data_IF_360564805433
#
_entry.id   IF_360564805433
#
_cell.length_a   1.000
_cell.length_b   1.000
_cell.length_c   1.000
_cell.angle_alpha   90.00
_cell.angle_beta   90.00
_cell.angle_gamma   90.00
#
_symmetry.space_group_name_H-M   'P 1'
#
loop_
_entity.id
_entity.type
_entity.pdbx_description
1 polymer ?
#
# COMPACT_ATOMS: atom_id res chain seq x y z
N UNK A 1 -10.05 8.62 2.31
CA UNK A 1 -10.39 7.36 0.75
C UNK A 1 -11.80 7.65 0.64
N UNK A 2 -11.57 7.44 -1.07
CA UNK A 2 -12.04 8.14 -2.30
C UNK A 2 -13.25 7.33 -2.61
N UNK A 3 -14.12 6.75 -1.55
CA UNK A 3 -15.49 5.86 -2.39
C UNK A 3 -16.71 6.23 -0.80
N UNK A 4 -15.98 7.16 -0.16
CA UNK A 4 -17.22 7.96 0.63
C UNK A 4 -17.21 9.18 0.34
N UNK A 5 -18.12 9.55 0.68
CA UNK A 5 -18.53 11.29 -0.10
C UNK A 5 -17.62 12.38 0.44
N UNK A 6 -17.14 11.94 2.14
CA UNK A 6 -16.14 12.99 2.38
C UNK A 6 -14.61 12.77 2.56
N UNK A 7 -14.62 11.45 2.24
CA UNK A 7 -13.14 10.84 2.70
C UNK A 7 -12.17 11.21 4.07
N UNK A 8 -13.14 10.20 4.57
CA UNK A 8 -12.67 10.29 6.27
C UNK A 8 -10.68 10.10 6.68
N UNK A 9 -10.60 10.31 7.44
CA UNK A 9 -9.93 9.87 8.13
C UNK A 9 -8.99 8.51 8.01
N UNK A 10 -7.55 7.94 7.65
CA UNK A 10 -7.07 7.15 6.84
C UNK A 10 -5.97 6.09 8.03
N UNK A 11 -6.17 4.97 8.83
CA UNK A 11 -4.79 4.71 9.06
C UNK A 11 -3.99 3.94 8.78
N UNK A 12 -2.93 4.71 9.06
CA UNK A 12 -1.80 4.88 7.95
C UNK A 12 -0.59 3.93 9.24
N UNK A 13 0.30 3.18 8.59
CA UNK A 13 1.45 2.20 8.81
C UNK A 13 2.14 1.95 8.02
N UNK A 14 3.31 1.64 7.62
CA UNK A 14 3.82 1.65 6.85
C UNK A 14 4.80 0.14 6.82
N UNK A 15 3.98 -0.78 7.09
CA UNK A 15 4.83 -2.06 7.70
C UNK A 15 4.50 -2.81 6.38
N UNK A 16 3.11 -2.92 5.04
CA UNK A 16 3.41 -2.92 3.94
C UNK A 16 4.56 -3.11 3.39
N UNK A 17 4.95 -1.53 3.02
CA UNK A 17 6.06 -0.89 2.13
C UNK A 17 7.53 -1.64 1.68
N UNK A 18 7.72 -2.55 2.78
CA UNK A 18 9.07 -3.63 2.34
C UNK A 18 8.87 -4.76 1.42
N UNK A 19 7.20 -5.27 1.37
CA UNK A 19 6.72 -6.32 0.69
C UNK A 19 5.69 -5.65 -0.72
N UNK A 20 5.47 -4.67 -0.64
CA UNK A 20 4.71 -4.27 -1.76
C UNK A 20 5.29 -3.98 -3.22
N UNK A 21 5.16 -3.77 -4.00
CA UNK A 21 6.05 -3.76 -5.35
C UNK A 21 6.15 -2.16 -5.63
N UNK A 22 5.04 -1.78 -5.17
CA UNK A 22 5.06 -0.05 -5.55
C UNK A 22 4.61 0.52 -4.25
N UNK A 23 5.14 1.04 -3.01
CA UNK A 23 4.37 1.64 -1.72
C UNK A 23 3.86 2.77 -2.42
N UNK A 24 2.41 3.04 -1.66
CA UNK A 24 2.00 4.34 -1.74
C UNK A 24 2.74 5.66 -1.36
N UNK A 25 2.73 7.04 -2.17
CA UNK A 25 3.20 7.96 -1.43
C UNK A 25 2.37 8.72 -0.46
N UNK A 26 3.06 8.77 0.56
CA UNK A 26 2.62 10.01 1.49
C UNK A 26 2.66 11.16 1.24
N UNK A 27 2.16 11.97 1.50
CA UNK A 27 2.83 13.45 0.94
C UNK A 27 1.74 14.38 2.08
N UNK A 28 2.32 15.51 3.27
CA UNK A 28 1.30 16.44 3.84
C UNK A 28 0.34 15.41 4.61
N UNK A 29 1.05 14.27 5.11
CA UNK A 29 -0.36 13.40 5.84
C UNK A 29 -1.21 12.76 5.08
N UNK A 30 -1.42 13.17 3.95
CA UNK A 30 -2.11 12.15 2.97
C UNK A 30 -1.48 11.50 2.24
N UNK A 31 -2.52 10.21 2.11
CA UNK A 31 -1.97 8.99 1.13
C UNK A 31 -2.55 9.52 -0.03
N UNK A 32 -1.76 9.55 -1.16
CA UNK A 32 -1.93 9.52 -2.46
C UNK A 32 -1.99 8.14 -3.54
N UNK A 33 -3.43 8.84 -4.24
CA UNK A 33 -3.58 7.42 -4.78
C UNK A 33 -2.81 7.22 -6.27
N UNK A 34 -2.49 6.00 -6.58
CA UNK A 34 -1.50 6.27 -7.85
C UNK A 34 -2.34 6.23 -8.96
N UNK A 35 -1.83 6.83 -10.10
CA UNK A 35 -2.58 6.44 -11.42
C UNK A 35 -2.64 5.55 -12.26
N UNK A 36 -2.64 4.44 -11.26
CA UNK A 36 -2.72 2.85 -12.51
C UNK A 36 -4.13 2.50 -11.82
N UNK A 37 -4.67 0.88 -13.00
CA UNK A 37 -5.59 0.22 -12.37
C UNK A 37 -5.63 -0.27 -11.22
N UNK A 38 -6.41 -0.93 -10.71
CA UNK A 38 -6.64 -1.71 -9.38
C UNK A 38 -6.47 -1.25 -8.02
N UNK A 39 -6.27 -1.56 -7.19
CA UNK A 39 -6.51 -1.09 -5.81
C UNK A 39 -5.15 -0.53 -5.15
N UNK A 40 -3.82 -0.59 -5.86
CA UNK A 40 -2.71 -0.23 -6.18
C UNK A 40 -1.89 -0.77 -4.80
N UNK A 41 -2.37 -2.21 -5.11
CA UNK A 41 -1.31 -3.53 -3.99
C UNK A 41 -1.25 -4.55 -5.47
N UNK A 42 0.14 -4.39 -5.08
CA UNK A 42 1.19 -5.94 -6.07
C UNK A 42 2.53 -5.95 -4.99
N UNK A 43 2.15 -7.54 -4.87
CA UNK A 43 3.54 -7.56 -3.91
C UNK A 43 4.98 -8.05 -4.59
N UNK A 44 5.85 -7.68 -3.74
CA UNK A 44 7.06 -7.70 -4.31
C UNK A 44 7.74 -9.35 -3.79
N UNK A 45 7.24 -10.33 -4.82
CA UNK A 45 7.68 -11.89 -4.52
C UNK A 45 8.63 -11.89 -3.93
N UNK A 46 9.73 -11.34 -4.51
CA UNK A 46 11.48 -11.62 -4.39
C UNK A 46 11.68 -11.21 -3.06
N UNK A 47 10.42 -9.65 -2.27
CA UNK A 47 10.85 -9.55 -0.90
C UNK A 47 9.79 -10.67 0.30
N UNK A 48 8.97 -10.95 -0.15
CA UNK A 48 8.15 -11.76 0.12
C UNK A 48 8.62 -13.12 0.60
N UNK A 49 8.81 -13.59 -0.63
CA UNK A 49 10.36 -15.14 -0.23
C UNK A 49 11.07 -14.77 0.29
N UNK A 50 11.67 -13.68 0.96
CA UNK A 50 12.59 -13.72 2.16
C UNK A 50 12.20 -14.10 3.49
N UNK A 51 10.92 -13.90 3.87
CA UNK A 51 10.16 -14.33 5.05
C UNK A 51 9.41 -15.18 5.13
N UNK A 52 8.94 -16.11 3.74
CA UNK A 52 8.24 -16.98 3.22
C UNK A 52 8.99 -18.33 4.24
N UNK A 53 7.55 -18.14 5.53
CA UNK A 53 7.59 -19.46 5.69
C UNK A 53 7.23 -20.81 5.33
N UNK A 54 8.11 -22.22 5.62
CA UNK A 54 7.83 -23.08 4.95
C UNK A 54 7.74 -24.35 6.19
N UNK A 55 6.37 -24.70 6.01
CA UNK A 55 6.06 -26.07 7.03
C UNK A 55 6.50 -27.25 6.20
#
# INVERSE_FOLDING_TARGET
>A
MRVTETAHWLEWCDWADLILAEPFEVRNGLVHIPDRPGSGIEWNESAIAKYAHRL
#
